data_IF_698279414919
#
_entry.id   IF_698279414919
#
_cell.length_a   1.000
_cell.length_b   1.000
_cell.length_c   1.000
_cell.angle_alpha   90.00
_cell.angle_beta   90.00
_cell.angle_gamma   90.00
#
_symmetry.space_group_name_H-M   'P 1'
#
loop_
_entity.id
_entity.type
_entity.pdbx_description
1 polymer ?
#
# COMPACT_ATOMS: atom_id res chain seq x y z
N UNK A 1 -4.22 -36.24 85.89
CA UNK A 1 -3.17 -34.60 85.13
C UNK A 1 -3.10 -34.74 83.81
N UNK A 2 -4.19 -34.36 82.97
CA UNK A 2 -4.57 -33.14 82.50
C UNK A 2 -4.44 -33.06 80.75
N UNK A 3 -5.96 -32.95 80.24
CA UNK A 3 -6.20 -31.96 79.22
C UNK A 3 -5.26 -31.54 78.32
N UNK A 4 -5.60 -31.51 76.91
CA UNK A 4 -6.38 -31.21 76.51
C UNK A 4 -6.92 -31.62 74.71
N UNK A 5 -7.75 -32.27 74.75
CA UNK A 5 -8.82 -31.43 73.22
C UNK A 5 -8.15 -31.36 72.47
N UNK A 6 -7.21 -30.67 71.24
CA UNK A 6 -6.93 -30.20 70.50
C UNK A 6 -8.33 -30.27 69.27
N UNK A 7 -8.54 -28.86 69.01
CA UNK A 7 -9.47 -27.76 68.18
C UNK A 7 -8.63 -27.20 67.23
N UNK A 8 -9.42 -27.61 65.87
CA UNK A 8 -9.50 -27.44 64.47
C UNK A 8 -9.62 -25.61 64.30
N UNK A 9 -8.95 -25.06 63.40
CA UNK A 9 -8.34 -25.40 61.90
C UNK A 9 -7.62 -24.67 61.57
N UNK A 10 -7.00 -24.22 60.10
CA UNK A 10 -6.90 -23.99 59.16
C UNK A 10 -7.52 -23.36 58.31
N UNK A 11 -7.26 -22.51 57.28
CA UNK A 11 -6.89 -21.88 56.04
C UNK A 11 -6.34 -21.14 56.32
N UNK A 12 -4.94 -21.05 55.63
CA UNK A 12 -4.26 -19.95 54.98
C UNK A 12 -4.83 -19.05 53.56
N UNK A 13 -4.67 -17.66 53.49
CA UNK A 13 -5.09 -17.34 52.31
C UNK A 13 -4.34 -15.74 52.93
N UNK A 14 -3.21 -15.54 52.85
CA UNK A 14 -2.07 -14.35 53.04
C UNK A 14 -1.48 -14.12 51.34
N UNK A 15 -1.91 -14.11 50.05
CA UNK A 15 -1.66 -13.56 49.33
C UNK A 15 -1.42 -12.33 49.03
N UNK A 16 -0.09 -11.94 48.86
CA UNK A 16 0.47 -10.44 49.07
C UNK A 16 -0.58 -9.25 47.34
N UNK A 17 -1.26 -8.37 48.08
CA UNK A 17 -1.39 -7.40 46.84
C UNK A 17 -0.06 -6.48 46.43
N UNK A 18 0.01 -7.62 45.26
CA UNK A 18 0.79 -6.74 44.11
C UNK A 18 -0.09 -6.39 43.11
N UNK A 19 0.57 -5.24 42.54
CA UNK A 19 0.43 -4.81 41.03
C UNK A 19 -0.55 -4.34 40.99
N UNK A 20 -1.50 -3.18 41.52
CA UNK A 20 -2.17 -2.05 40.59
C UNK A 20 -1.55 -1.05 39.93
N UNK A 21 -0.81 -0.90 39.17
CA UNK A 21 -0.04 0.04 38.15
C UNK A 21 -1.12 0.09 37.18
N UNK A 22 -2.12 1.07 37.45
CA UNK A 22 -2.75 1.48 36.00
C UNK A 22 -2.01 2.08 34.84
N UNK A 23 -2.01 0.97 33.67
CA UNK A 23 -1.54 2.23 33.09
C UNK A 23 -2.98 2.34 32.25
N UNK A 24 -2.74 3.64 32.22
CA UNK A 24 -4.16 4.27 31.43
C UNK A 24 -3.74 4.95 30.12
N UNK A 25 -3.87 3.62 29.63
CA UNK A 25 -3.78 3.77 27.64
C UNK A 25 -4.48 4.84 27.62
N UNK A 26 -3.42 6.29 27.46
CA UNK A 26 -3.93 7.19 26.75
C UNK A 26 -5.22 7.32 25.40
N UNK A 27 -5.66 8.63 25.02
CA UNK A 27 -7.08 8.14 24.42
C UNK A 27 -6.37 8.09 22.97
N UNK A 28 -5.39 8.08 22.54
CA UNK A 28 -4.76 8.02 21.33
C UNK A 28 -4.53 6.44 21.02
N UNK A 29 -4.19 5.67 22.07
CA UNK A 29 -4.57 4.28 21.99
C UNK A 29 -5.81 3.33 21.27
N UNK A 30 -5.93 3.79 22.05
CA UNK A 30 -8.07 3.29 22.15
C UNK A 30 -8.80 3.39 20.81
N UNK A 31 -8.12 5.37 19.95
CA UNK A 31 -8.56 5.51 18.77
C UNK A 31 -7.85 4.34 17.65
N UNK A 32 -6.75 4.15 17.78
CA UNK A 32 -6.06 3.04 16.87
C UNK A 32 -6.74 1.97 17.38
N UNK A 33 -6.87 1.31 18.30
CA UNK A 33 -7.67 0.06 18.68
C UNK A 33 -8.83 -0.10 17.52
N UNK A 34 -9.74 0.99 18.20
CA UNK A 34 -10.69 0.82 17.64
C UNK A 34 -11.11 1.38 16.08
N UNK A 35 -9.99 1.86 15.54
CA UNK A 35 -9.67 2.11 14.28
C UNK A 35 -9.61 0.88 13.68
N UNK A 36 -8.41 0.32 14.04
CA UNK A 36 -8.29 -1.28 13.53
C UNK A 36 -9.31 -1.94 13.75
N UNK A 37 -10.24 -2.46 14.76
CA UNK A 37 -11.56 -2.47 14.91
C UNK A 37 -12.69 -2.48 13.92
N UNK A 38 -12.95 -0.89 13.20
CA UNK A 38 -13.82 -0.60 12.95
C UNK A 38 -13.34 -1.04 11.41
N UNK A 39 -11.70 -0.77 10.99
CA UNK A 39 -10.96 -1.66 9.60
C UNK A 39 -11.37 -3.16 9.86
N UNK A 40 -11.07 -3.82 10.76
CA UNK A 40 -11.52 -5.75 10.97
C UNK A 40 -12.68 -5.87 10.64
N UNK A 41 -14.13 -4.74 11.39
CA UNK A 41 -15.21 -5.30 11.74
C UNK A 41 -15.57 -4.95 9.82
N UNK A 42 -15.11 -3.55 9.34
CA UNK A 42 -15.28 -3.53 7.52
C UNK A 42 -15.25 -4.59 6.91
N UNK A 43 -13.63 -5.22 6.96
CA UNK A 43 -13.34 -6.01 6.21
C UNK A 43 -13.99 -7.33 6.08
N UNK A 44 -14.48 -7.79 7.67
CA UNK A 44 -15.50 -8.87 7.83
C UNK A 44 -17.06 -8.60 7.00
N UNK A 45 -17.35 -7.47 6.90
CA UNK A 45 -18.66 -6.59 6.75
C UNK A 45 -18.19 -7.29 4.81
N UNK A 46 -17.53 -6.70 4.27
CA UNK A 46 -17.25 -6.98 3.18
C UNK A 46 -16.97 -8.31 2.80
N UNK A 47 -15.99 -9.42 3.76
CA UNK A 47 -16.11 -10.47 3.16
C UNK A 47 -17.42 -11.51 3.52
N UNK A 48 -18.26 -11.28 4.34
CA UNK A 48 -19.75 -11.58 4.10
C UNK A 48 -20.60 -11.79 3.73
N UNK A 49 -20.39 -10.41 2.54
CA UNK A 49 -21.83 -9.91 1.52
C UNK A 49 -21.24 -10.33 0.24
N UNK A 50 -19.70 -10.25 0.21
CA UNK A 50 -18.87 -11.33 -1.36
C UNK A 50 -19.98 -12.30 -1.99
N UNK A 51 -20.45 -13.22 -0.82
CA UNK A 51 -20.80 -14.35 -0.95
C UNK A 51 -22.14 -14.48 -2.27
N UNK A 52 -23.47 -13.69 -1.94
CA UNK A 52 -24.34 -13.54 -2.67
C UNK A 52 -24.74 -12.63 -3.66
N UNK A 53 -25.75 -13.36 -4.80
CA UNK A 53 -25.64 -12.85 -6.02
C UNK A 53 -27.01 -12.16 -6.07
N UNK A 54 -26.56 -10.72 -5.37
CA UNK A 54 -27.64 -9.54 -5.22
C UNK A 54 -26.98 -8.22 -5.78
N UNK A 55 -27.85 -7.20 -6.24
CA UNK A 55 -27.30 -6.12 -6.85
C UNK A 55 -26.54 -5.11 -5.86
N UNK A 56 -26.72 -5.11 -4.34
CA UNK A 56 -25.67 -5.31 -3.67
C UNK A 56 -24.46 -5.69 -3.17
N UNK A 57 -24.14 -6.81 -3.83
CA UNK A 57 -22.97 -7.34 -4.06
C UNK A 57 -22.30 -6.87 -5.00
N UNK A 58 -22.88 -6.34 -6.50
CA UNK A 58 -21.68 -5.76 -7.61
C UNK A 58 -21.46 -4.43 -6.84
N UNK A 59 -22.31 -3.64 -6.22
CA UNK A 59 -21.72 -2.73 -5.58
C UNK A 59 -20.78 -2.27 -4.54
N UNK A 60 -21.04 -3.73 -3.62
CA UNK A 60 -19.54 -3.50 -2.42
C UNK A 60 -18.47 -4.09 -3.20
N UNK A 61 -18.49 -4.89 -4.23
CA UNK A 61 -17.37 -5.51 -5.36
C UNK A 61 -16.54 -3.83 -5.93
N UNK A 62 -17.46 -3.11 -6.96
CA UNK A 62 -17.33 -1.93 -7.06
C UNK A 62 -16.48 -1.08 -5.80
N UNK A 63 -16.33 -0.39 -4.64
CA UNK A 63 -16.25 -0.12 -3.88
C UNK A 63 -14.92 -0.78 -2.77
N UNK A 64 -15.21 -2.07 -2.76
CA UNK A 64 -13.87 -2.99 -2.27
C UNK A 64 -12.17 -2.43 -3.53
N UNK A 65 -12.47 -3.00 -4.53
CA UNK A 65 -11.61 -2.56 -5.45
C UNK A 65 -11.30 -0.90 -5.60
N UNK A 66 -11.94 -0.07 -5.15
CA UNK A 66 -11.31 1.45 -4.91
C UNK A 66 -10.94 1.68 -3.48
N UNK A 67 -11.15 0.81 -2.51
CA UNK A 67 -10.46 0.79 -1.07
C UNK A 67 -9.58 0.40 -1.08
N UNK A 68 -8.02 1.53 -0.83
CA UNK A 68 -6.61 1.35 -0.96
C UNK A 68 -6.60 -0.51 0.49
N UNK A 69 -7.31 0.18 1.47
CA UNK A 69 -7.02 -0.89 2.68
C UNK A 69 -7.72 -2.59 2.72
N UNK A 70 -8.59 -2.82 1.45
CA UNK A 70 -9.26 -3.86 0.92
C UNK A 70 -7.87 -4.78 1.09
N UNK A 71 -9.13 -5.97 1.80
CA UNK A 71 -7.66 -7.28 2.21
C UNK A 71 -7.81 -7.81 0.49
N UNK A 72 -5.99 -8.65 0.67
CA UNK A 72 -6.42 -9.40 -0.71
C UNK A 72 -7.07 -10.43 -1.06
N UNK A 73 -7.79 -11.14 0.11
CA UNK A 73 -8.10 -12.43 -0.43
C UNK A 73 -9.39 -11.98 -1.14
N UNK A 74 -10.22 -10.67 -0.57
CA UNK A 74 -11.24 -10.14 -1.45
C UNK A 74 -10.89 -9.61 -2.79
N UNK A 75 -9.79 -9.45 -3.08
CA UNK A 75 -9.10 -9.17 -4.60
C UNK A 75 -9.18 -9.92 -5.11
N UNK A 76 -8.37 -11.22 -4.72
CA UNK A 76 -8.26 -13.07 -5.26
C UNK A 76 -9.66 -13.40 -5.45
N UNK A 77 -11.05 -13.24 -4.68
CA UNK A 77 -11.78 -13.63 -5.40
C UNK A 77 -12.91 -12.78 -6.20
N UNK A 78 -12.36 -11.28 -6.33
CA UNK A 78 -12.77 -10.64 -7.82
C UNK A 78 -12.33 -10.81 -8.54
N UNK A 79 -10.76 -11.39 -8.53
CA UNK A 79 -9.99 -11.35 -10.16
C UNK A 79 -10.69 -12.74 -10.16
N UNK A 80 -10.95 -14.02 -9.82
CA UNK A 80 -11.88 -14.65 -10.28
C UNK A 80 -13.11 -14.71 -10.68
N UNK A 81 -13.91 -14.18 -10.18
CA UNK A 81 -15.49 -13.97 -10.56
C UNK A 81 -15.89 -12.64 -10.98
N UNK A 82 -14.82 -11.98 -11.05
CA UNK A 82 -15.42 -10.16 -11.35
C UNK A 82 -15.35 -9.94 -13.22
N UNK A 83 -16.27 -9.33 -13.41
CA UNK A 83 -15.64 -8.80 -14.48
C UNK A 83 -14.61 -8.57 -15.06
N UNK A 84 -14.40 -8.29 -16.19
CA UNK A 84 -13.29 -7.61 -16.90
C UNK A 84 -12.46 -6.32 -16.35
N UNK A 85 -13.88 -5.31 -16.09
CA UNK A 85 -13.42 -4.03 -15.82
C UNK A 85 -13.26 -3.95 -14.38
N UNK A 86 -14.03 -4.81 -13.48
CA UNK A 86 -13.33 -4.52 -12.44
C UNK A 86 -11.57 -5.26 -12.06
N UNK A 87 -11.66 -6.23 -12.96
CA UNK A 87 -9.76 -6.87 -13.12
C UNK A 87 -8.66 -5.56 -13.34
N UNK A 88 -9.13 -4.45 -14.06
CA UNK A 88 -8.23 -3.16 -14.54
C UNK A 88 -7.80 -2.96 -13.12
N UNK A 89 -9.14 -2.51 -12.12
CA UNK A 89 -8.65 -2.45 -10.53
C UNK A 89 -8.26 -3.25 -10.02
N UNK A 90 -8.28 -4.69 -9.92
CA UNK A 90 -7.61 -4.87 -9.19
C UNK A 90 -6.29 -5.26 -9.48
N UNK A 91 -5.59 -5.12 -10.82
CA UNK A 91 -4.60 -5.00 -11.43
C UNK A 91 -3.90 -4.02 -10.88
N UNK A 92 -4.58 -2.46 -10.80
CA UNK A 92 -3.75 -1.69 -10.13
C UNK A 92 -3.62 -1.33 -8.79
N UNK A 93 -4.26 -2.39 -8.03
CA UNK A 93 -4.87 -2.17 -6.52
C UNK A 93 -3.69 -2.55 -5.37
N UNK A 94 -3.30 -1.62 -4.65
CA UNK A 94 -1.84 -1.73 -4.40
C UNK A 94 -1.58 -2.83 -3.19
N UNK A 95 -2.78 -3.54 -2.81
CA UNK A 95 -3.12 -4.55 -1.76
C UNK A 95 -3.33 -6.00 -2.99
N UNK A 96 -3.01 -5.84 -4.20
CA UNK A 96 -3.16 -7.10 -4.79
C UNK A 96 -2.01 -8.35 -4.59
N UNK A 97 -2.27 -9.65 -4.69
CA UNK A 97 -1.49 -11.03 -4.12
C UNK A 97 -0.53 -10.97 -5.29
N UNK A 98 0.92 -10.76 -5.22
CA UNK A 98 1.70 -11.66 -6.10
C UNK A 98 1.09 -12.93 -7.20
N UNK A 99 0.53 -13.72 -6.20
CA UNK A 99 -0.11 -14.77 -7.22
C UNK A 99 -1.28 -14.41 -7.94
N UNK A 100 -2.53 -13.23 -7.72
CA UNK A 100 -3.19 -12.73 -8.73
C UNK A 100 -2.57 -11.80 -9.64
N UNK A 101 -1.62 -10.99 -9.44
CA UNK A 101 -1.11 -10.48 -10.35
C UNK A 101 -0.43 -11.25 -11.57
N UNK A 102 0.12 -12.46 -11.31
CA UNK A 102 0.60 -13.17 -12.18
C UNK A 102 -0.64 -14.21 -13.04
N UNK A 103 -1.76 -14.12 -12.52
CA UNK A 103 -2.76 -14.64 -13.08
C UNK A 103 -3.39 -13.42 -14.24
N UNK A 104 -3.33 -11.95 -13.71
CA UNK A 104 -3.45 -10.95 -14.47
C UNK A 104 -2.74 -10.79 -15.34
N UNK A 105 -1.34 -10.82 -15.68
CA UNK A 105 -0.45 -10.56 -16.72
C UNK A 105 -1.03 -11.94 -17.91
N UNK A 106 -1.12 -12.98 -17.69
CA UNK A 106 -1.35 -13.90 -18.66
C UNK A 106 -3.63 -13.56 -19.07
N UNK A 107 -3.97 -12.47 -18.34
CA UNK A 107 -5.10 -12.49 -18.78
C UNK A 107 -5.80 -11.81 -20.57
N UNK A 108 -6.82 -12.55 -21.08
CA UNK A 108 -7.18 -12.40 -22.37
C UNK A 108 -7.31 -10.85 -22.90
N UNK A 109 -8.01 -10.00 -22.13
CA UNK A 109 -8.33 -8.87 -22.25
C UNK A 109 -6.92 -7.87 -22.12
N UNK A 110 -6.32 -7.40 -23.01
CA UNK A 110 -4.90 -6.52 -22.86
C UNK A 110 -5.42 -4.88 -21.96
N UNK A 111 -6.33 -4.83 -21.78
CA UNK A 111 -6.66 -3.63 -20.89
C UNK A 111 -6.00 -3.80 -19.73
N UNK A 112 -6.40 -5.34 -18.83
CA UNK A 112 -6.23 -5.65 -17.68
C UNK A 112 -4.90 -5.76 -17.68
N UNK A 113 -4.00 -5.95 -18.66
CA UNK A 113 -2.58 -6.44 -18.83
C UNK A 113 -2.16 -5.14 -18.42
N UNK A 114 -2.55 -4.34 -19.17
CA UNK A 114 -2.15 -3.25 -19.30
C UNK A 114 -1.95 -2.18 -18.10
N UNK A 115 -3.11 -2.60 -17.73
CA UNK A 115 -3.34 -1.83 -15.93
C UNK A 115 -2.19 -2.13 -14.79
N UNK A 116 -2.00 -3.56 -14.92
CA UNK A 116 -0.77 -3.92 -14.19
C UNK A 116 0.11 -2.90 -14.41
N UNK A 117 0.67 -2.23 -15.45
CA UNK A 117 1.89 -1.70 -15.61
C UNK A 117 1.90 -0.20 -14.09
N UNK A 118 0.99 0.31 -13.87
CA UNK A 118 0.73 1.04 -12.68
C UNK A 118 0.85 0.45 -11.22
N UNK A 119 0.67 -1.22 -11.17
CA UNK A 119 0.99 -1.61 -10.41
C UNK A 119 2.13 -1.62 -9.33
N UNK A 120 2.82 -0.87 -8.68
CA UNK A 120 4.10 -0.61 -7.96
C UNK A 120 4.65 -2.03 -7.08
N UNK A 121 4.08 -2.99 -7.08
CA UNK A 121 4.06 -4.62 -6.39
C UNK A 121 4.41 -5.45 -7.76
N UNK A 122 4.90 -4.85 -8.90
CA UNK A 122 4.99 -5.97 -10.20
C UNK A 122 6.68 -6.56 -9.76
N UNK A 123 6.45 -7.90 -9.68
CA UNK A 123 7.99 -7.98 -9.79
C UNK A 123 8.53 -8.27 -11.11
N UNK A 124 10.18 -8.33 -10.90
CA UNK A 124 10.78 -7.77 -12.12
C UNK A 124 10.49 -9.11 -13.54
N UNK A 125 10.00 -9.88 -12.94
CA UNK A 125 9.95 -11.53 -14.42
C UNK A 125 8.32 -10.60 -14.69
N UNK A 126 7.36 -10.49 -14.35
CA UNK A 126 6.08 -9.88 -14.47
C UNK A 126 6.38 -8.28 -15.76
N UNK A 127 7.24 -7.34 -15.28
CA UNK A 127 7.86 -6.27 -15.27
C UNK A 127 8.27 -6.47 -17.14
N UNK A 128 9.23 -8.01 -17.13
CA UNK A 128 9.47 -8.34 -18.53
C UNK A 128 8.73 -8.73 -19.30
N UNK A 129 7.75 -9.27 -18.58
CA UNK A 129 6.43 -10.05 -19.45
C UNK A 129 5.76 -8.73 -20.19
N UNK A 130 4.95 -7.70 -19.47
CA UNK A 130 4.92 -6.72 -19.78
C UNK A 130 5.37 -5.68 -21.03
N UNK A 131 6.66 -6.12 -21.04
CA UNK A 131 7.66 -5.03 -21.83
C UNK A 131 7.59 -6.11 -23.43
N UNK A 132 7.46 -7.25 -23.45
CA UNK A 132 7.36 -8.02 -24.24
C UNK A 132 5.77 -8.19 -24.67
N UNK A 133 4.96 -8.16 -24.19
CA UNK A 133 3.44 -7.94 -24.46
C UNK A 133 3.37 -8.20 -26.45
N UNK A 134 2.71 -8.86 -26.82
CA UNK A 134 2.01 -8.97 -27.69
C UNK A 134 1.62 -7.71 -28.57
N UNK A 135 0.66 -7.38 -26.99
CA UNK A 135 -0.17 -6.12 -27.56
C UNK A 135 0.57 -4.94 -27.49
N UNK A 136 0.47 -3.91 -28.58
CA UNK A 136 1.23 -2.35 -27.92
C UNK A 136 0.69 -1.45 -27.00
N UNK A 137 -0.60 -1.93 -27.11
CA UNK A 137 -1.29 -0.88 -25.63
C UNK A 137 -0.50 -1.54 -24.47
N UNK A 138 -0.34 -2.46 -24.40
CA UNK A 138 0.34 -2.97 -22.77
C UNK A 138 1.82 -2.33 -23.07
N UNK A 139 2.42 -2.54 -24.23
CA UNK A 139 4.14 -2.08 -24.21
C UNK A 139 3.95 -0.74 -23.99
N UNK A 140 3.42 -0.04 -24.60
CA UNK A 140 3.01 1.84 -23.96
C UNK A 140 2.97 1.70 -23.23
N UNK A 141 1.90 1.35 -21.93
CA UNK A 141 1.35 1.75 -20.93
C UNK A 141 2.62 0.96 -19.85
N UNK A 142 3.50 -0.18 -20.21
CA UNK A 142 4.88 -0.50 -19.50
C UNK A 142 5.52 0.61 -19.55
N UNK A 143 5.59 1.26 -20.84
CA UNK A 143 6.52 2.51 -21.15
C UNK A 143 6.31 3.44 -20.35
N UNK A 144 4.92 4.02 -20.02
CA UNK A 144 4.40 5.14 -19.26
C UNK A 144 4.48 4.98 -17.87
N UNK A 145 4.61 4.01 -17.46
CA UNK A 145 4.58 3.41 -16.14
C UNK A 145 6.20 4.17 -15.31
N UNK A 146 6.07 4.83 -14.29
CA UNK A 146 7.24 5.30 -13.53
C UNK A 146 7.91 3.92 -12.50
N UNK A 147 6.85 3.24 -11.95
CA UNK A 147 7.14 2.03 -11.30
C UNK A 147 7.42 0.89 -11.96
N UNK A 148 7.93 0.64 -13.11
CA UNK A 148 8.69 0.12 -13.98
C UNK A 148 10.43 0.18 -13.61
N UNK A 149 11.23 -0.90 -13.31
CA UNK A 149 12.70 -0.96 -13.12
C UNK A 149 13.47 0.21 -14.67
N UNK A 150 13.87 1.03 -14.25
CA UNK A 150 15.20 1.56 -15.80
C UNK A 150 15.60 0.57 -16.80
N UNK A 151 16.14 -0.44 -15.83
CA UNK A 151 16.15 -1.55 -17.12
C UNK A 151 15.34 -2.21 -17.91
N UNK A 152 14.12 -2.48 -17.61
CA UNK A 152 12.96 -2.73 -18.08
C UNK A 152 12.37 -1.54 -19.23
N UNK A 153 12.23 -0.31 -18.80
CA UNK A 153 12.44 0.88 -19.91
C UNK A 153 13.18 1.43 -20.64
N UNK A 154 14.21 0.46 -20.07
CA UNK A 154 15.77 0.77 -21.48
C UNK A 154 15.56 -0.11 -22.73
N UNK A 155 14.81 -1.80 -22.58
CA UNK A 155 14.95 -2.35 -22.97
C UNK A 155 13.71 -1.97 -24.11
N UNK A 156 12.55 -1.42 -23.83
CA UNK A 156 11.49 -0.93 -24.55
C UNK A 156 12.22 0.33 -25.50
N UNK A 157 13.24 0.77 -25.54
CA UNK A 157 13.87 1.97 -26.45
C UNK A 157 14.17 1.40 -27.88
N UNK A 158 13.96 -0.09 -27.89
CA UNK A 158 14.39 -1.11 -28.83
C UNK A 158 13.18 -1.46 -29.57
N UNK A 159 11.70 -1.03 -28.84
CA UNK A 159 10.86 -1.30 -29.49
C UNK A 159 10.42 -1.52 -30.80
N UNK A 160 10.01 -2.57 -31.61
CA UNK A 160 9.44 -2.47 -33.31
C UNK A 160 8.19 -0.94 -33.57
N UNK A 161 7.51 -0.86 -32.35
CA UNK A 161 6.52 0.26 -32.25
C UNK A 161 7.20 1.36 -32.17
N UNK A 162 7.21 2.93 -32.85
CA UNK A 162 8.37 3.72 -32.26
C UNK A 162 7.42 4.23 -31.35
N UNK A 163 6.59 4.67 -31.18
CA UNK A 163 5.52 5.19 -30.17
C UNK A 163 5.89 4.62 -29.00
N UNK A 164 5.80 3.51 -29.02
CA UNK A 164 6.21 2.98 -27.22
C UNK A 164 7.76 2.84 -27.30
N UNK A 165 8.71 3.17 -28.08
CA UNK A 165 10.07 3.57 -27.86
C UNK A 165 10.35 5.05 -27.63
N UNK A 166 9.38 5.70 -28.18
CA UNK A 166 9.32 7.49 -27.73
C UNK A 166 9.25 7.24 -26.46
N UNK A 167 7.68 7.14 -26.14
CA UNK A 167 7.53 6.87 -24.89
C UNK A 167 8.23 6.34 -23.55
N UNK A 168 8.89 5.23 -23.85
CA UNK A 168 9.85 4.51 -23.16
C UNK A 168 11.33 6.13 -22.72
N UNK A 169 11.68 6.51 -24.06
CA UNK A 169 12.71 7.59 -24.06
C UNK A 169 12.15 8.91 -23.04
N UNK A 170 11.34 9.07 -22.87
CA UNK A 170 10.39 10.32 -22.22
C UNK A 170 10.50 9.78 -21.03
N UNK A 171 10.06 8.56 -20.42
CA UNK A 171 9.67 8.17 -19.21
C UNK A 171 11.28 8.15 -18.38
N UNK A 172 11.91 7.65 -19.09
CA UNK A 172 13.90 7.35 -18.84
C UNK A 172 14.08 9.06 -18.29
N UNK A 173 14.50 9.71 -19.46
CA UNK A 173 14.46 10.95 -19.30
C UNK A 173 14.09 12.14 -17.88
N UNK A 174 12.99 11.50 -17.53
CA UNK A 174 11.78 12.27 -17.13
C UNK A 174 12.75 11.79 -15.30
N UNK A 175 12.48 10.32 -15.43
CA UNK A 175 13.41 9.49 -14.40
C UNK A 175 14.45 10.30 -13.85
N UNK A 176 15.23 10.26 -14.96
CA UNK A 176 17.06 10.74 -14.55
C UNK A 176 16.60 12.19 -14.11
N UNK A 177 16.25 13.03 -15.12
CA UNK A 177 15.82 14.00 -14.42
C UNK A 177 15.27 14.69 -13.14
N UNK A 178 14.40 13.63 -12.85
CA UNK A 178 13.77 13.84 -11.09
C UNK A 178 15.08 13.58 -10.29
N UNK A 179 16.00 12.32 -10.71
CA UNK A 179 17.17 11.87 -9.87
C UNK A 179 18.14 13.09 -9.55
N UNK A 180 18.30 13.76 -10.40
CA UNK A 180 18.96 14.65 -10.81
C UNK A 180 19.18 16.38 -9.91
N UNK A 181 17.67 16.49 -9.17
CA UNK A 181 17.15 17.59 -8.36
C UNK A 181 18.46 17.35 -7.38
N UNK A 182 19.07 18.57 -6.94
CA UNK A 182 20.08 18.67 -5.73
C UNK A 182 19.08 19.18 -4.63
N UNK A 183 18.90 18.22 -3.81
CA UNK A 183 17.88 18.05 -2.46
C UNK A 183 18.84 19.42 -2.27
N UNK A 184 17.67 21.15 -2.00
CA UNK A 184 17.97 22.06 -1.49
C UNK A 184 19.36 22.51 -0.62
N UNK A 185 20.03 23.27 -1.52
CA UNK A 185 21.21 23.90 -0.32
C UNK A 185 20.35 24.50 0.22
N UNK A 186 20.97 24.83 1.64
CA UNK A 186 20.58 25.65 2.34
C UNK A 186 20.56 27.19 2.55
N UNK A 187 19.45 28.08 2.45
CA UNK A 187 19.33 29.37 2.06
C UNK A 187 20.33 29.54 3.01
N UNK A 188 21.95 29.94 2.27
CA UNK A 188 22.29 31.28 3.28
C UNK A 188 21.77 32.38 2.87
N UNK A 189 20.89 32.74 4.19
CA UNK A 189 20.59 34.43 4.01
C UNK A 189 21.69 35.38 4.12
N UNK A 190 21.82 35.79 3.45
CA UNK A 190 23.21 37.18 3.28
C UNK A 190 22.87 37.82 4.41
N UNK A 191 23.39 37.66 5.34
CA UNK A 191 23.25 38.99 6.42
C UNK A 191 24.02 40.28 5.35
N UNK A 192 23.00 40.98 5.71
CA UNK A 192 23.69 42.42 5.00
C UNK A 192 24.88 43.18 5.68
N UNK A 193 26.10 43.54 5.25
CA UNK A 193 26.76 44.71 5.86
C UNK A 193 25.78 46.16 6.31
N UNK A 194 26.15 46.27 7.22
CA UNK A 194 26.57 47.96 7.69
C UNK A 194 25.59 48.50 8.38
N UNK A 195 25.14 48.79 9.62
CA UNK A 195 24.51 50.25 9.92
C UNK A 195 25.02 50.83 11.33
N UNK A 196 25.93 50.90 11.07
CA UNK A 196 27.20 51.86 12.21
C UNK A 196 26.69 52.92 12.35
N UNK A 197 25.81 53.53 13.11
CA UNK A 197 25.17 54.99 13.42
C UNK A 197 25.87 54.71 14.96
N UNK A 198 26.94 55.87 14.60
CA UNK A 198 27.51 56.81 15.73
C UNK A 198 26.42 57.00 16.96
N UNK A 199 26.91 57.17 18.41
CA UNK A 199 25.86 57.52 19.21
C UNK A 199 27.63 57.55 19.88
N UNK A 200 27.32 59.05 19.91
CA UNK A 200 28.13 59.53 21.32
C UNK A 200 27.03 60.17 21.92
N UNK A 201 27.34 60.22 23.70
CA UNK A 201 27.00 61.08 24.45
C UNK A 201 27.77 60.21 25.22
N UNK A 202 28.12 60.25 26.73
CA UNK A 202 28.70 61.89 27.01
C UNK A 202 29.58 61.50 28.51
#
# INVERSE_FOLDING_TARGET
MSLDSDSTPEPVDSIDSKSAAGNAAGPEAIAGEEAIARAEAHCLQLQFHMLEPSNNAFQLRIQAVNDPLTDPRVLDHIAVNGPHFLLKRVADHPSTSPQTLAKLACHEHHEVRAALAENENLSLELQWLLSQDEHPDVRYAAAESYTLSPVVLAALLEDSNPYVADRARTTLQRLQSAAVLPTRMPFKVAEKPGNNRLRGAG
#
